data_IF_727668813208
#
_entry.id   IF_727668813208
#
_cell.length_a   1.000
_cell.length_b   1.000
_cell.length_c   1.000
_cell.angle_alpha   90.00
_cell.angle_beta   90.00
_cell.angle_gamma   90.00
#
_symmetry.space_group_name_H-M   'P 1'
#
loop_
_entity.id
_entity.type
_entity.pdbx_description
1 polymer ?
#
# COMPACT_ATOMS: atom_id res chain seq x y z
N UNK A 1 -31.94 -11.99 -10.13
CA UNK A 1 -31.12 -11.96 -8.83
C UNK A 1 -29.86 -12.40 -9.66
N UNK A 2 -28.80 -11.99 -9.78
CA UNK A 2 -27.41 -12.26 -10.46
C UNK A 2 -26.41 -12.79 -9.58
N UNK A 3 -26.65 -14.55 -9.44
CA UNK A 3 -25.99 -14.95 -8.32
C UNK A 3 -24.37 -14.80 -8.89
N UNK A 4 -23.93 -14.18 -7.97
CA UNK A 4 -22.45 -13.70 -7.92
C UNK A 4 -21.51 -15.05 -7.79
N UNK A 5 -20.81 -15.23 -8.69
CA UNK A 5 -20.00 -16.85 -8.12
C UNK A 5 -18.65 -16.22 -8.02
N UNK A 6 -18.26 -16.41 -6.15
CA UNK A 6 -17.01 -16.26 -5.90
C UNK A 6 -15.99 -17.63 -5.91
N UNK A 7 -15.37 -18.21 -6.49
CA UNK A 7 -14.49 -18.71 -6.83
C UNK A 7 -13.03 -17.87 -6.80
N UNK A 8 -12.53 -18.72 -5.57
CA UNK A 8 -10.95 -18.44 -5.02
C UNK A 8 -9.94 -18.33 -6.00
N UNK A 9 -8.62 -17.98 -5.80
CA UNK A 9 -7.90 -17.71 -6.83
C UNK A 9 -7.60 -19.03 -7.41
N UNK A 10 -7.14 -19.91 -6.83
CA UNK A 10 -7.25 -21.52 -6.42
C UNK A 10 -7.39 -22.59 -7.58
N UNK A 11 -9.27 -21.89 -7.61
CA UNK A 11 -10.04 -22.87 -8.37
C UNK A 11 -10.01 -22.20 -9.71
N UNK A 12 -9.94 -20.58 -10.07
CA UNK A 12 -10.14 -19.77 -11.20
C UNK A 12 -8.55 -20.54 -11.49
N UNK A 13 -7.30 -20.89 -11.45
CA UNK A 13 -6.15 -21.20 -11.21
C UNK A 13 -6.47 -22.97 -12.15
N UNK A 14 -7.03 -23.79 -11.39
CA UNK A 14 -7.30 -24.97 -11.73
C UNK A 14 -8.53 -24.79 -13.06
N UNK A 15 -9.45 -23.86 -13.57
CA UNK A 15 -9.77 -24.05 -14.48
C UNK A 15 -9.01 -23.84 -15.80
N UNK A 16 -8.03 -22.69 -15.79
CA UNK A 16 -7.40 -22.32 -16.13
C UNK A 16 -6.59 -23.86 -16.52
N UNK A 17 -5.83 -23.89 -15.93
CA UNK A 17 -5.08 -25.42 -15.94
C UNK A 17 -5.62 -26.36 -17.02
N UNK A 18 -7.09 -26.75 -16.27
CA UNK A 18 -7.78 -27.44 -17.31
C UNK A 18 -7.80 -27.68 -18.65
N UNK A 19 -8.12 -26.29 -19.10
CA UNK A 19 -8.24 -25.04 -20.40
C UNK A 19 -7.32 -25.62 -21.13
N UNK A 20 -5.76 -25.20 -20.82
CA UNK A 20 -4.37 -25.32 -21.28
C UNK A 20 -4.25 -26.59 -21.61
N UNK A 21 -4.48 -27.65 -20.69
CA UNK A 21 -4.52 -29.12 -21.01
C UNK A 21 -5.32 -29.65 -21.68
N UNK A 22 -6.09 -29.00 -22.59
CA UNK A 22 -7.38 -29.93 -23.03
C UNK A 22 -7.92 -30.64 -22.75
N UNK A 23 -8.17 -30.66 -21.23
CA UNK A 23 -9.39 -31.82 -20.54
C UNK A 23 -10.65 -32.10 -20.78
N UNK A 24 -11.05 -30.47 -21.03
CA UNK A 24 -12.67 -30.12 -21.60
C UNK A 24 -12.68 -28.87 -22.40
N UNK A 25 -13.85 -28.95 -22.85
CA UNK A 25 -14.03 -27.44 -23.71
C UNK A 25 -14.10 -26.32 -22.81
N UNK A 26 -14.41 -25.01 -23.57
CA UNK A 26 -14.23 -23.89 -22.60
C UNK A 26 -15.63 -23.87 -22.32
N UNK A 27 -16.71 -24.25 -22.84
CA UNK A 27 -18.22 -24.46 -22.87
C UNK A 27 -18.59 -25.29 -21.54
N UNK A 28 -17.69 -26.32 -21.62
CA UNK A 28 -17.66 -27.33 -20.20
C UNK A 28 -17.46 -26.92 -19.29
N UNK A 29 -16.03 -26.18 -19.25
CA UNK A 29 -16.07 -25.59 -17.60
C UNK A 29 -16.66 -24.50 -17.33
N UNK A 30 -16.86 -23.90 -18.69
CA UNK A 30 -17.71 -22.62 -18.10
C UNK A 30 -19.20 -23.00 -17.33
N UNK A 31 -20.08 -23.92 -17.95
CA UNK A 31 -21.08 -24.31 -17.21
C UNK A 31 -20.90 -25.41 -15.68
N UNK A 32 -19.68 -25.76 -15.80
CA UNK A 32 -19.42 -26.64 -14.21
C UNK A 32 -19.21 -25.17 -13.38
N UNK A 33 -18.20 -24.40 -13.61
CA UNK A 33 -18.55 -23.35 -12.61
C UNK A 33 -18.62 -22.39 -12.53
N UNK A 34 -20.19 -22.26 -13.46
CA UNK A 34 -21.53 -21.06 -14.03
C UNK A 34 -20.74 -20.04 -14.38
N UNK A 35 -19.66 -19.91 -14.83
CA UNK A 35 -19.78 -18.43 -15.64
C UNK A 35 -19.53 -18.77 -16.90
N UNK A 36 -19.18 -17.05 -17.48
CA UNK A 36 -19.21 -16.81 -19.06
C UNK A 36 -17.70 -17.77 -19.63
N UNK A 37 -18.11 -18.40 -20.71
CA UNK A 37 -16.61 -18.45 -21.94
C UNK A 37 -15.67 -17.46 -21.74
N UNK A 38 -16.89 -15.72 -21.78
CA UNK A 38 -15.55 -14.97 -22.03
C UNK A 38 -14.61 -14.64 -21.00
N UNK A 39 -15.12 -14.84 -19.44
CA UNK A 39 -14.44 -15.01 -18.34
C UNK A 39 -13.58 -15.91 -18.08
N UNK A 40 -13.81 -16.69 -18.66
CA UNK A 40 -12.70 -18.57 -18.50
C UNK A 40 -11.55 -17.67 -19.21
N UNK A 41 -11.82 -17.14 -20.86
CA UNK A 41 -10.76 -16.87 -21.59
C UNK A 41 -10.19 -15.61 -21.16
N UNK A 42 -10.35 -14.55 -20.56
CA UNK A 42 -10.17 -12.98 -19.68
C UNK A 42 -9.19 -14.20 -18.68
N UNK A 43 -9.37 -14.75 -17.78
CA UNK A 43 -8.70 -15.80 -16.48
C UNK A 43 -7.35 -16.39 -17.28
N UNK A 44 -7.71 -17.11 -18.12
CA UNK A 44 -6.34 -17.49 -18.95
C UNK A 44 -5.42 -16.44 -19.71
N UNK A 45 -5.64 -15.44 -19.63
CA UNK A 45 -4.67 -14.56 -20.72
C UNK A 45 -4.32 -13.62 -19.13
N UNK A 46 -4.78 -13.51 -18.37
CA UNK A 46 -4.37 -12.85 -16.88
C UNK A 46 -3.62 -14.08 -16.43
N UNK A 47 -3.50 -15.37 -16.49
CA UNK A 47 -2.88 -15.97 -15.99
C UNK A 47 -1.55 -16.32 -16.77
N UNK A 48 -1.70 -16.13 -17.96
CA UNK A 48 -0.76 -16.45 -19.29
C UNK A 48 0.19 -15.34 -18.87
N UNK A 49 -0.35 -13.75 -18.90
CA UNK A 49 0.57 -12.29 -18.92
C UNK A 49 1.53 -12.87 -17.90
N UNK A 50 0.59 -13.02 -16.17
CA UNK A 50 1.70 -12.96 -15.19
C UNK A 50 2.52 -13.78 -15.19
N UNK A 51 2.02 -15.63 -15.44
CA UNK A 51 3.36 -16.44 -16.07
C UNK A 51 4.18 -16.01 -16.48
N UNK A 52 3.88 -15.35 -17.64
CA UNK A 52 5.26 -14.91 -18.29
C UNK A 52 5.69 -14.05 -17.51
N UNK A 53 5.59 -12.83 -16.99
CA UNK A 53 6.06 -11.65 -16.12
C UNK A 53 6.67 -12.18 -14.95
N UNK A 54 6.15 -13.41 -14.67
CA UNK A 54 7.12 -14.12 -13.49
C UNK A 54 8.43 -14.66 -13.95
N UNK A 55 8.36 -15.46 -15.37
CA UNK A 55 9.17 -16.08 -16.30
C UNK A 55 10.67 -14.99 -16.62
N UNK A 56 9.98 -14.36 -16.81
CA UNK A 56 10.87 -12.92 -16.71
C UNK A 56 11.64 -12.23 -16.05
N UNK A 57 11.28 -12.49 -15.13
CA UNK A 57 12.58 -12.49 -13.95
C UNK A 57 11.87 -11.00 -12.80
N UNK A 58 11.53 -11.16 -11.72
CA UNK A 58 11.65 -10.53 -10.83
C UNK A 58 12.56 -9.01 -11.08
N UNK A 59 13.15 -8.75 -11.59
CA UNK A 59 13.93 -7.77 -11.89
C UNK A 59 13.35 -6.07 -11.82
N UNK A 60 12.44 -6.09 -12.04
CA UNK A 60 11.54 -4.60 -12.00
C UNK A 60 10.86 -4.78 -10.87
N UNK A 61 10.17 -5.73 -10.16
CA UNK A 61 9.06 -5.36 -8.65
C UNK A 61 9.97 -5.80 -7.64
N UNK A 62 11.00 -6.19 -7.53
CA UNK A 62 11.77 -6.28 -6.32
C UNK A 62 12.81 -5.32 -6.38
N UNK A 63 13.07 -4.55 -7.38
CA UNK A 63 13.88 -3.38 -7.52
C UNK A 63 13.51 -2.51 -7.19
N UNK A 64 12.17 -1.93 -7.72
CA UNK A 64 11.20 -1.02 -7.41
C UNK A 64 10.19 -1.14 -5.75
N UNK A 65 10.46 -2.45 -5.50
CA UNK A 65 9.98 -2.67 -3.92
C UNK A 65 11.32 -2.13 -2.78
N UNK A 66 12.12 -2.51 -3.27
CA UNK A 66 13.65 -2.41 -2.53
C UNK A 66 14.07 -1.08 -2.39
N UNK A 67 13.97 -0.17 -3.88
CA UNK A 67 13.96 1.09 -3.68
C UNK A 67 13.20 1.87 -2.99
N UNK A 68 11.78 1.88 -3.75
CA UNK A 68 10.91 2.46 -2.35
C UNK A 68 10.44 1.97 -1.01
N UNK A 69 11.02 1.24 -0.69
CA UNK A 69 11.87 0.73 0.80
C UNK A 69 12.49 1.40 1.44
N UNK A 70 13.59 1.74 0.77
CA UNK A 70 14.89 3.12 0.47
C UNK A 70 13.97 3.93 1.31
N UNK A 71 13.82 5.01 0.14
CA UNK A 71 13.25 6.16 -0.16
C UNK A 71 11.90 5.76 1.22
N UNK A 72 11.43 5.41 1.51
CA UNK A 72 10.68 5.42 2.90
C UNK A 72 11.37 5.24 4.26
N UNK A 73 12.34 4.41 4.23
CA UNK A 73 13.33 4.23 5.03
C UNK A 73 14.26 5.63 5.24
N UNK A 74 14.84 6.61 4.32
CA UNK A 74 15.29 7.88 4.21
C UNK A 74 14.12 8.93 4.69
N UNK A 75 13.18 8.49 4.27
CA UNK A 75 12.29 10.00 4.28
C UNK A 75 11.60 9.72 5.95
N UNK A 76 11.69 8.51 7.05
CA UNK A 76 11.14 8.19 8.37
C UNK A 76 12.72 8.63 9.03
N UNK A 77 13.52 8.88 8.55
CA UNK A 77 14.79 8.75 9.34
C UNK A 77 15.08 10.22 9.35
N UNK A 78 14.77 11.10 8.17
CA UNK A 78 14.74 12.73 8.36
C UNK A 78 13.55 13.55 8.81
N UNK A 79 12.18 12.33 8.92
CA UNK A 79 11.21 12.91 10.05
C UNK A 79 11.42 12.49 11.68
N UNK A 80 12.58 11.60 12.17
CA UNK A 80 13.24 11.84 13.42
C UNK A 80 13.86 12.41 13.67
N UNK A 81 14.86 12.92 12.43
CA UNK A 81 15.69 13.93 13.22
C UNK A 81 15.00 15.44 13.03
N UNK A 82 13.92 15.55 12.28
CA UNK A 82 13.23 16.75 12.57
C UNK A 82 12.30 17.20 14.22
N UNK A 83 11.69 15.73 14.44
CA UNK A 83 11.01 15.75 15.67
C UNK A 83 12.22 15.59 16.71
N UNK A 84 13.39 15.41 16.31
CA UNK A 84 14.57 15.62 18.03
C UNK A 84 14.80 17.27 17.75
N UNK A 85 14.94 17.57 16.99
CA UNK A 85 15.21 18.80 16.43
C UNK A 85 14.54 19.98 17.45
N UNK A 86 12.90 19.85 16.90
CA UNK A 86 11.84 20.31 17.33
C UNK A 86 12.06 20.31 19.22
N UNK A 87 11.63 18.86 19.55
CA UNK A 87 11.61 18.51 21.02
C UNK A 87 13.02 19.71 21.75
N UNK A 88 14.33 19.13 21.13
CA UNK A 88 15.42 19.62 22.00
C UNK A 88 14.99 21.45 21.74
N UNK A 89 14.57 22.45 20.86
CA UNK A 89 14.58 23.54 20.21
C UNK A 89 13.73 24.28 21.30
N UNK A 90 11.82 23.11 21.18
CA UNK A 90 11.00 23.18 22.67
C UNK A 90 11.84 23.48 24.20
N UNK A 91 12.74 22.41 24.51
CA UNK A 91 12.92 22.31 25.82
C UNK A 91 13.74 23.69 26.06
N UNK A 92 14.58 24.00 25.32
CA UNK A 92 15.77 25.11 25.18
C UNK A 92 14.40 26.47 25.14
N UNK A 93 13.62 26.93 24.68
CA UNK A 93 13.13 27.91 24.91
C UNK A 93 11.82 28.15 25.82
N UNK A 94 11.52 26.57 26.24
CA UNK A 94 10.48 26.28 27.64
C UNK A 94 11.58 26.29 28.47
N UNK A 95 12.78 26.53 28.81
CA UNK A 95 13.82 26.32 30.04
C UNK A 95 13.72 28.09 30.30
N UNK A 96 13.48 28.24 31.75
CA UNK A 96 13.32 29.50 32.63
C UNK A 96 14.95 30.22 32.18
N UNK A 97 15.25 30.58 31.27
CA UNK A 97 16.62 31.25 31.26
C UNK A 97 16.35 32.43 31.83
N UNK A 98 16.60 32.61 33.11
CA UNK A 98 16.71 33.33 34.02
C UNK A 98 17.80 34.93 33.48
N UNK A 99 16.74 35.73 33.24
CA UNK A 99 17.15 37.09 32.41
C UNK A 99 16.30 37.53 31.25
N UNK A 100 16.05 37.16 30.61
CA UNK A 100 15.41 37.91 29.07
C UNK A 100 13.99 37.10 28.89
N UNK A 101 13.53 37.57 29.85
CA UNK A 101 11.87 37.11 29.06
C UNK A 101 11.09 38.64 29.59
N UNK A 102 11.83 39.48 27.99
CA UNK A 102 11.23 40.62 28.08
C UNK A 102 11.39 40.92 26.59
N UNK A 103 11.98 40.64 25.59
CA UNK A 103 11.82 41.44 24.10
C UNK A 103 11.00 40.25 23.29
N UNK A 104 10.48 40.22 22.26
CA UNK A 104 9.83 39.56 21.20
C UNK A 104 8.77 37.90 21.34
N UNK A 105 7.80 38.35 21.07
CA UNK A 105 6.53 37.77 20.60
C UNK A 105 5.70 37.85 21.70
N UNK A 106 4.51 38.15 21.90
CA UNK A 106 3.33 38.00 22.61
C UNK A 106 2.55 37.12 22.61
N UNK A 107 2.47 35.91 23.27
CA UNK A 107 2.14 35.09 23.25
C UNK A 107 0.49 35.58 23.19
N UNK A 108 -0.66 35.57 21.60
CA UNK A 108 -1.60 35.41 21.66
C UNK A 108 -2.72 34.22 21.97
N UNK A 109 -2.92 33.93 22.62
CA UNK A 109 -3.64 33.38 23.36
C UNK A 109 -5.26 33.80 22.60
N UNK A 110 -5.51 32.83 21.78
CA UNK A 110 -6.97 33.62 21.39
C UNK A 110 -6.59 32.93 19.84
N UNK A 111 -7.32 31.81 19.14
CA UNK A 111 -7.53 31.40 17.90
C UNK A 111 -6.30 30.72 16.87
N UNK A 112 -6.28 29.41 17.20
CA UNK A 112 -6.21 28.73 16.34
C UNK A 112 -6.60 26.98 17.13
N UNK A 113 -7.35 27.25 17.84
CA UNK A 113 -8.08 25.65 17.95
C UNK A 113 -8.74 25.22 17.24
N UNK A 114 -8.03 24.94 15.88
CA UNK A 114 -8.47 23.81 14.84
C UNK A 114 -7.59 22.91 14.08
N UNK A 115 -7.71 21.92 14.37
CA UNK A 115 -6.89 20.37 12.95
C UNK A 115 -5.22 20.88 13.21
N UNK A 116 -5.16 20.23 13.78
CA UNK A 116 -3.90 19.40 13.86
C UNK A 116 -3.69 18.25 15.05
N UNK A 117 -4.90 17.28 15.00
CA UNK A 117 -5.17 16.14 15.39
C UNK A 117 -3.79 15.17 14.54
N UNK A 118 -2.70 15.33 14.33
CA UNK A 118 -1.78 14.07 14.45
C UNK A 118 -1.62 12.77 15.39
N UNK A 119 -2.99 12.28 15.34
CA UNK A 119 -2.78 10.77 15.81
C UNK A 119 -1.83 10.37 15.47
N UNK A 120 -0.61 10.55 16.12
CA UNK A 120 0.58 9.39 16.63
C UNK A 120 0.37 8.18 16.87
N UNK A 121 -0.84 7.35 16.76
CA UNK A 121 -1.14 6.22 17.26
C UNK A 121 -1.11 5.55 16.78
N UNK A 122 -0.02 5.00 15.98
CA UNK A 122 0.92 3.74 15.35
C UNK A 122 2.14 3.31 15.47
N UNK A 123 2.73 3.24 16.73
CA UNK A 123 4.18 2.43 16.53
C UNK A 123 3.74 1.05 17.45
#
# INVERSE_FOLDING_TARGET
MSKRIVLSATERGELVLRLLRKEATAGELAREAGISEPTLYQWRDTFLKAGFSGLDGRKSSDSEHRRLEREVAQRDQLIGEMTVALRTLKKVWASPIDGCRASLYPVRDGLLARDFAVDFSVV
#
